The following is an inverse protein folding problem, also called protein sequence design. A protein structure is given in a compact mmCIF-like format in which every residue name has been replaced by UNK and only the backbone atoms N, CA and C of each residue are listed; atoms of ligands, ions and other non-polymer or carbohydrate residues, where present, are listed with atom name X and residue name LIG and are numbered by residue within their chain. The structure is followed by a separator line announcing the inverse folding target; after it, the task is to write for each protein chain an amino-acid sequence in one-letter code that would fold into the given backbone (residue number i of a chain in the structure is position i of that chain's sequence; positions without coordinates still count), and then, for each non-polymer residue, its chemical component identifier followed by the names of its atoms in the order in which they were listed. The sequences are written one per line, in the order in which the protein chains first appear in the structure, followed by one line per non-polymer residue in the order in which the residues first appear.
data_IF_344645051028
#
_entry.id   IF_344645051028
#
_cell.length_a   1.000
_cell.length_b   1.000
_cell.length_c   1.000
_cell.angle_alpha   90.00
_cell.angle_beta   90.00
_cell.angle_gamma   90.00
#
_symmetry.space_group_name_H-M   'P 1'
#
loop_
_entity.id
_entity.type
_entity.pdbx_description
1 polymer ?
#
# COMPACT_ATOMS: atom_id res chain seq x y z
N UNK A 1 -1.05 -18.29 -0.27
CA UNK A 1 -2.03 -17.39 -1.18
C UNK A 1 -0.84 -16.05 -1.26
N UNK A 2 -0.53 -15.29 -2.66
CA UNK A 2 0.58 -14.70 -3.51
C UNK A 2 -0.47 -13.67 -3.71
N UNK A 3 -0.86 -12.46 -3.32
CA UNK A 3 -1.27 -11.23 -3.94
C UNK A 3 0.04 -11.00 -5.17
N UNK A 4 -0.35 -11.35 -6.40
CA UNK A 4 0.25 -11.09 -8.12
C UNK A 4 0.94 -9.51 -7.34
N UNK A 5 2.29 -9.44 -8.43
CA UNK A 5 2.75 -8.15 -8.46
C UNK A 5 1.96 -7.05 -9.14
N UNK A 6 1.69 -7.44 -10.11
CA UNK A 6 0.92 -6.81 -11.23
C UNK A 6 -0.08 -6.10 -10.69
N UNK A 7 -1.12 -6.96 -9.83
CA UNK A 7 -2.63 -6.45 -9.28
C UNK A 7 -1.69 -5.55 -8.22
N UNK A 8 -0.97 -5.87 -7.71
CA UNK A 8 -0.76 -4.39 -6.91
C UNK A 8 0.58 -2.98 -7.28
N UNK A 9 0.85 -3.19 -8.60
CA UNK A 9 1.11 -2.45 -9.11
C UNK A 9 -0.02 -1.65 -9.84
N UNK A 10 -1.06 -2.06 -10.30
CA UNK A 10 -1.40 -1.21 -10.93
C UNK A 10 -2.33 -0.79 -9.80
N UNK A 11 -2.72 -1.06 -8.44
CA UNK A 11 -3.44 -0.71 -7.01
C UNK A 11 -2.56 0.48 -6.72
N UNK A 12 -0.84 0.65 -6.50
CA UNK A 12 -0.41 1.81 -6.30
C UNK A 12 -0.77 2.91 -7.41
N UNK A 13 -0.53 2.56 -8.70
CA UNK A 13 -0.67 3.49 -9.51
C UNK A 13 -2.16 4.39 -9.63
N UNK A 14 -3.16 3.48 -9.75
CA UNK A 14 -4.42 3.87 -9.60
C UNK A 14 -4.84 4.97 -8.35
N UNK A 15 -4.47 4.11 -7.24
CA UNK A 15 -4.59 5.02 -5.72
C UNK A 15 -3.46 6.22 -5.95
N UNK A 16 -2.57 6.48 -6.61
CA UNK A 16 -1.52 7.42 -6.66
C UNK A 16 -1.11 8.29 -5.15
N UNK A 17 -0.81 7.66 -4.53
CA UNK A 17 -1.10 8.36 -2.89
C UNK A 17 -0.30 9.68 -2.72
N UNK A 18 1.03 9.67 -3.39
CA UNK A 18 1.45 10.74 -2.99
C UNK A 18 1.43 11.65 -4.71
N UNK A 19 0.44 11.13 -5.64
CA UNK A 19 0.20 12.12 -6.66
C UNK A 19 1.42 12.19 -7.82
N UNK A 20 2.22 11.49 -7.56
CA UNK A 20 3.54 11.58 -8.55
C UNK A 20 3.55 10.61 -9.91
N UNK A 21 2.46 10.40 -10.00
CA UNK A 21 2.32 9.34 -10.95
C UNK A 21 1.36 10.68 -12.20
N UNK A 22 0.65 11.31 -11.36
CA UNK A 22 0.08 12.38 -12.04
C UNK A 22 0.09 13.29 -12.21
N UNK A 23 2.07 13.92 -11.98
CA UNK A 23 2.82 14.63 -11.80
C UNK A 23 3.81 13.95 -13.03
N UNK A 24 3.38 13.21 -13.41
CA UNK A 24 4.57 12.70 -14.60
C UNK A 24 5.88 11.57 -13.91
N UNK A 25 5.76 11.00 -13.30
CA UNK A 25 6.19 9.68 -12.63
C UNK A 25 6.12 8.85 -12.99
N UNK A 26 7.14 7.46 -13.16
CA UNK A 26 6.68 6.64 -14.09
C UNK A 26 6.29 5.28 -13.11
N UNK A 27 5.24 4.43 -13.71
CA UNK A 27 4.51 3.41 -13.18
C UNK A 27 4.80 3.24 -12.00
N UNK A 28 6.37 2.37 -12.38
CA UNK A 28 7.30 1.69 -11.49
C UNK A 28 7.85 2.70 -9.87
N UNK A 29 7.22 3.75 -9.79
CA UNK A 29 7.49 5.02 -8.69
C UNK A 29 7.44 4.45 -7.43
N UNK A 30 6.70 3.57 -7.23
CA UNK A 30 6.17 3.07 -6.22
C UNK A 30 6.82 1.45 -5.55
N UNK A 31 7.57 0.76 -6.83
CA UNK A 31 7.95 -0.71 -6.73
C UNK A 31 8.56 -0.84 -5.71
N UNK A 32 9.37 -0.12 -4.79
CA UNK A 32 9.95 0.07 -2.85
C UNK A 32 8.90 -0.02 -2.16
N UNK A 33 8.18 0.41 -2.03
CA UNK A 33 6.94 0.11 -1.49
C UNK A 33 6.27 -0.95 -1.56
N UNK A 34 5.85 -1.17 -2.70
CA UNK A 34 5.01 -2.24 -3.07
C UNK A 34 5.92 -3.99 -2.52
N UNK A 35 7.00 -4.12 -2.71
CA UNK A 35 8.24 -4.77 -2.15
C UNK A 35 7.79 -5.06 -0.55
N UNK A 36 8.00 -4.25 -0.03
CA UNK A 36 7.41 -3.73 1.40
C UNK A 36 6.42 -4.53 1.73
N UNK A 37 5.69 -3.99 1.07
CA UNK A 37 4.14 -4.25 1.63
C UNK A 37 3.63 -5.92 1.45
N UNK A 38 4.25 -6.25 -0.09
CA UNK A 38 4.18 -7.71 -0.39
C UNK A 38 4.81 -8.48 0.45
N UNK A 39 5.88 -8.00 0.99
CA UNK A 39 6.69 -8.83 2.02
C UNK A 39 6.17 -8.92 3.36
N UNK A 40 5.79 -7.91 3.85
CA UNK A 40 4.94 -7.90 5.54
C UNK A 40 3.59 -8.73 5.21
N UNK A 41 2.82 -8.55 4.02
CA UNK A 41 1.78 -9.17 3.83
C UNK A 41 1.69 -10.70 3.78
N UNK A 42 2.85 -11.10 3.30
CA UNK A 42 3.52 -12.55 2.83
C UNK A 42 3.81 -12.93 4.19
N UNK A 43 3.96 -12.31 5.43
CA UNK A 43 3.86 -12.97 7.00
C UNK A 43 2.55 -13.01 7.59
N UNK A 44 1.71 -12.42 7.53
CA UNK A 44 0.23 -12.44 8.04
C UNK A 44 0.43 -13.84 7.36
N UNK A 45 -0.49 -14.73 8.38
CA UNK A 45 -1.43 -15.89 8.11
C UNK A 45 -2.90 -15.62 7.61
N UNK A 46 -2.72 -16.80 6.75
CA UNK A 46 -3.99 -16.66 5.91
C UNK A 46 -5.51 -16.73 6.80
N UNK A 47 -6.57 -15.83 6.36
CA UNK A 47 -7.39 -15.30 7.20
C UNK A 47 -7.26 -14.39 8.37
N UNK A 48 -6.01 -13.99 8.89
CA UNK A 48 -5.62 -12.92 9.87
C UNK A 48 -5.47 -11.57 9.29
N UNK A 49 -5.60 -11.15 7.93
CA UNK A 49 -5.27 -10.14 7.28
C UNK A 49 -6.75 -9.24 7.43
N UNK A 50 -6.62 -8.00 7.84
CA UNK A 50 -7.73 -7.14 8.16
C UNK A 50 -7.20 -5.86 7.61
N UNK A 51 -8.30 -4.96 7.28
CA UNK A 51 -8.20 -3.89 6.70
C UNK A 51 -6.96 -2.91 7.72
N UNK A 52 -7.02 -3.00 8.99
CA UNK A 52 -6.52 -2.36 10.33
C UNK A 52 -5.12 -2.75 10.11
N UNK A 53 -4.66 -4.02 9.83
CA UNK A 53 -3.54 -4.61 9.87
C UNK A 53 -2.08 -4.39 8.51
N UNK A 54 -2.87 -4.22 7.31
CA UNK A 54 -2.76 -3.45 6.02
C UNK A 54 -2.84 -1.81 5.88
N UNK A 55 -3.38 -1.07 6.68
CA UNK A 55 -3.37 0.86 6.16
C UNK A 55 -1.86 0.25 7.50
N UNK A 56 -1.81 -0.31 8.81
CA UNK A 56 -0.67 -0.25 9.48
C UNK A 56 0.66 -0.47 9.53
N UNK A 57 0.79 -1.34 8.32
CA UNK A 57 2.08 -1.55 7.38
C UNK A 57 2.58 -0.51 6.65
N UNK A 58 1.30 -0.06 6.05
CA UNK A 58 1.41 1.41 4.68
C UNK A 58 1.69 2.09 5.92
N UNK A 59 0.89 2.51 6.76
CA UNK A 59 1.76 3.75 7.59
C UNK A 59 3.12 3.32 7.72
N UNK A 60 3.47 2.87 8.48
CA UNK A 60 4.74 2.37 8.97
C UNK A 60 6.17 2.70 7.37
N UNK A 61 5.63 1.90 6.46
CA UNK A 61 6.30 1.97 5.02
C UNK A 61 6.35 3.71 4.65
N UNK A 62 4.99 4.38 5.06
CA UNK A 62 5.58 5.67 4.42
C UNK A 62 5.86 6.63 5.39
N UNK A 63 6.12 6.20 6.63
CA UNK A 63 6.48 6.60 8.11
C UNK A 63 8.17 6.83 7.48
N UNK A 64 8.56 5.49 7.12
CA UNK A 64 10.21 4.96 6.73
C UNK A 64 10.57 5.65 5.84
N UNK A 65 10.28 5.67 4.15
CA UNK A 65 10.31 5.99 3.42
C UNK A 65 10.01 6.91 2.74
N UNK A 66 9.25 7.98 3.15
CA UNK A 66 8.95 9.22 2.90
C UNK A 66 9.41 10.12 3.99
N UNK A 67 9.24 9.79 5.11
CA UNK A 67 9.58 10.76 6.70
C UNK A 67 8.49 10.88 6.79
N UNK A 68 7.51 10.57 6.59
CA UNK A 68 5.89 11.07 6.72
C UNK A 68 5.52 11.71 7.70
N UNK A 69 4.94 12.88 7.99
CA UNK A 69 4.76 13.24 9.46
C UNK A 69 2.95 12.91 9.96
N UNK A 70 2.62 13.10 11.08
CA UNK A 70 1.24 12.09 11.52
C UNK A 70 0.73 13.02 10.87
N UNK A 71 0.31 14.62 10.31
CA UNK A 71 -0.49 14.68 9.76
C UNK A 71 -0.51 14.65 8.04
N UNK A 72 0.62 14.03 7.27
CA UNK A 72 0.53 13.51 6.36
C UNK A 72 0.04 12.43 6.06
N UNK A 73 0.25 11.36 7.28
CA UNK A 73 -0.44 9.73 7.60
C UNK A 73 -2.01 10.34 7.65
N UNK A 74 -2.26 10.80 8.34
CA UNK A 74 -3.73 11.54 8.57
C UNK A 74 -4.42 11.53 7.44
N UNK A 75 -3.82 12.14 6.41
CA UNK A 75 -4.15 12.81 4.90
C UNK A 75 -4.11 11.46 4.22
N UNK A 76 -2.99 10.75 4.29
CA UNK A 76 -3.37 9.63 3.53
C UNK A 76 -4.43 8.30 3.62
N UNK A 77 -4.55 8.15 5.01
CA UNK A 77 -4.80 7.51 5.74
C UNK A 77 -6.68 7.12 5.27
N UNK A 78 -7.32 7.65 4.32
CA UNK A 78 -8.65 7.11 3.52
C UNK A 78 -7.89 6.98 2.07
N UNK A 79 -6.79 7.35 1.10
CA UNK A 79 -6.25 6.24 0.91
C UNK A 79 -5.31 4.84 1.01
N UNK A 80 -4.96 4.74 2.10
CA UNK A 80 -4.52 3.31 3.06
C UNK A 80 -5.93 2.28 3.21
N UNK A 81 -6.85 2.85 3.12
CA UNK A 81 -8.25 2.18 3.63
C UNK A 81 -8.80 2.12 3.01
N UNK A 82 -8.78 2.48 1.53
CA UNK A 82 -9.09 2.14 0.17
C UNK A 82 -8.43 0.78 -0.21
N UNK A 83 -6.82 1.24 -0.34
CA UNK A 83 -6.09 0.16 -1.05
C UNK A 83 -6.13 -0.73 0.07
N UNK A 84 -6.22 -0.94 1.34
CA UNK A 84 -6.14 -2.15 1.92
C UNK A 84 -7.60 -3.12 1.85
N UNK A 85 -8.68 -1.96 1.33
CA UNK A 85 -10.12 -2.83 1.23
C UNK A 85 -9.82 -3.63 -0.06
N UNK A 86 -9.18 -3.38 -1.47
CA UNK A 86 -9.29 -3.88 -2.51
C UNK A 86 -8.02 -4.81 -2.67
N UNK A 87 -6.88 -4.60 -1.56
CA UNK A 87 -6.51 -5.84 -1.41
C UNK A 87 -7.02 -7.20 -0.42
N UNK A 88 -7.91 -6.71 0.27
CA UNK A 88 -8.46 -7.70 1.07
C UNK A 88 -9.47 -8.29 -0.08
N UNK A 89 -10.22 -7.62 -1.31
CA UNK A 89 -11.14 -8.28 -1.97
C UNK A 89 -10.08 -9.59 -3.25
N UNK A 90 -9.14 -8.83 -3.05
CA UNK A 90 -7.86 -9.92 -3.63
C UNK A 90 -6.96 -11.23 -2.29
N UNK A 91 -7.43 -11.05 -1.56
CA UNK A 91 -6.58 -11.69 -0.41
C UNK A 91 -7.32 -13.51 0.04
N UNK A 92 -8.45 -13.56 -0.75
CA UNK A 92 -9.56 -14.80 -0.58
C UNK A 92 -8.65 -16.11 -1.30
#
# INVERSE_FOLDING_TARGET
MIVDEESVEELFTTHDLEGLIAEGAPADEYEPEMEQLIEALAQIPTGEASQSKIVAILTDIWRKDFSATEDHLEALRPGFEALADTLLEHYD
#
